data_IF_246355275553
#
_entry.id   IF_246355275553
#
_cell.length_a   1.000
_cell.length_b   1.000
_cell.length_c   1.000
_cell.angle_alpha   90.00
_cell.angle_beta   90.00
_cell.angle_gamma   90.00
#
_symmetry.space_group_name_H-M   'P 1'
#
loop_
_entity.id
_entity.type
_entity.pdbx_description
1 polymer ?
#
# COMPACT_ATOMS: atom_id res chain seq x y z
N UNK A 1 11.73 21.84 23.71
CA UNK A 1 9.98 21.30 22.38
C UNK A 1 10.80 21.98 21.28
N UNK A 2 11.72 20.92 20.34
CA UNK A 2 11.96 20.70 19.11
C UNK A 2 11.94 19.79 18.08
N UNK A 3 11.33 19.49 16.93
CA UNK A 3 12.52 18.53 16.50
C UNK A 3 11.74 17.14 16.22
N UNK A 4 10.32 16.79 15.93
CA UNK A 4 9.53 15.46 16.04
C UNK A 4 9.43 15.39 14.53
N UNK A 5 8.80 16.22 14.23
CA UNK A 5 8.29 16.39 12.73
C UNK A 5 8.82 16.42 11.23
N UNK A 6 10.28 16.44 11.14
CA UNK A 6 10.73 15.80 10.24
C UNK A 6 11.32 14.91 9.09
N UNK A 7 11.32 13.29 9.85
CA UNK A 7 11.86 12.39 9.41
C UNK A 7 10.01 11.31 8.51
N UNK A 8 9.33 11.90 8.99
CA UNK A 8 7.70 11.06 8.73
C UNK A 8 7.80 11.75 7.09
N UNK A 9 8.17 13.01 7.15
CA UNK A 9 8.22 13.72 5.60
C UNK A 9 8.75 13.36 4.87
N UNK A 10 9.82 12.71 4.76
CA UNK A 10 10.69 12.21 3.96
C UNK A 10 10.71 10.85 3.03
N UNK A 11 10.27 9.56 4.26
CA UNK A 11 9.90 8.62 3.41
C UNK A 11 8.03 8.46 2.86
N UNK A 12 7.45 9.52 3.28
CA UNK A 12 6.07 9.37 2.56
C UNK A 12 6.32 9.92 1.62
N UNK A 13 7.31 11.20 1.62
CA UNK A 13 7.27 12.20 0.39
C UNK A 13 8.35 11.37 -1.27
N UNK A 14 8.85 10.11 -0.47
CA UNK A 14 9.59 9.15 -1.51
C UNK A 14 8.78 8.28 -1.80
N UNK A 15 7.86 7.75 -0.94
CA UNK A 15 6.60 6.66 -1.55
C UNK A 15 5.65 7.50 -1.87
N UNK A 16 5.11 8.53 -2.19
CA UNK A 16 4.69 9.44 -2.90
C UNK A 16 5.38 9.89 -4.20
N UNK A 17 6.30 9.79 -4.99
CA UNK A 17 6.71 9.99 -5.76
C UNK A 17 6.91 8.66 -6.69
N UNK A 18 7.16 8.02 -6.04
CA UNK A 18 6.72 5.87 -6.73
C UNK A 18 5.79 5.84 -7.09
N UNK A 19 4.82 6.03 -6.26
CA UNK A 19 3.26 6.00 -6.04
C UNK A 19 2.72 6.43 -7.57
N UNK A 20 3.49 7.97 -8.27
CA UNK A 20 2.78 8.92 -8.87
C UNK A 20 3.45 8.07 -10.03
N UNK A 21 4.99 7.77 -10.32
CA UNK A 21 5.38 7.28 -11.19
C UNK A 21 4.81 5.96 -11.59
N UNK A 22 4.33 4.94 -11.00
CA UNK A 22 3.47 3.97 -10.77
C UNK A 22 1.86 3.95 -11.70
N UNK A 23 1.77 5.32 -11.31
CA UNK A 23 0.06 5.47 -11.73
C UNK A 23 0.31 6.40 -12.95
N UNK A 24 1.15 6.88 -13.41
CA UNK A 24 1.32 7.20 -14.82
C UNK A 24 2.17 6.48 -15.88
N UNK A 25 2.91 5.22 -15.40
CA UNK A 25 3.01 3.64 -16.20
C UNK A 25 1.69 3.25 -16.28
N UNK A 26 1.04 2.96 -15.47
CA UNK A 26 -0.66 2.13 -15.45
C UNK A 26 -1.46 2.77 -16.73
N UNK A 27 -1.09 4.73 -16.43
CA UNK A 27 -2.49 5.18 -17.09
C UNK A 27 -1.79 4.78 -18.42
N UNK A 28 -0.70 5.19 -18.95
CA UNK A 28 0.39 5.06 -20.33
C UNK A 28 -0.31 3.45 -21.15
N UNK A 29 -0.09 2.16 -20.12
CA UNK A 29 -0.66 1.46 -20.87
C UNK A 29 -2.08 0.96 -20.86
N UNK A 30 -3.13 1.20 -20.24
CA UNK A 30 -4.07 1.68 -20.01
C UNK A 30 -4.61 2.37 -21.52
N UNK A 31 -3.98 3.63 -21.81
CA UNK A 31 -4.41 4.34 -23.40
C UNK A 31 -3.53 3.78 -24.05
N UNK A 32 -2.56 2.90 -24.25
CA UNK A 32 -1.74 2.09 -25.51
C UNK A 32 -3.26 1.06 -25.98
N UNK A 33 -3.48 -0.02 -24.68
CA UNK A 33 -4.34 -1.12 -25.00
C UNK A 33 -5.63 -0.62 -25.55
N UNK A 34 -6.47 0.54 -25.05
CA UNK A 34 -7.23 1.46 -25.71
C UNK A 34 -7.08 1.86 -27.17
N UNK A 35 -6.04 2.48 -27.06
CA UNK A 35 -5.62 2.58 -28.37
C UNK A 35 -5.61 1.68 -29.74
N UNK A 36 -5.43 0.44 -29.32
CA UNK A 36 -4.98 -0.98 -29.71
C UNK A 36 -6.02 -1.27 -29.93
N UNK A 37 -6.87 -1.67 -29.47
CA UNK A 37 -8.44 -2.18 -29.33
C UNK A 37 -9.51 -1.35 -30.50
N UNK A 38 -9.09 0.03 -30.09
CA UNK A 38 -10.06 1.07 -31.17
C UNK A 38 -9.44 0.89 -32.90
N UNK A 39 -7.78 0.58 -33.21
CA UNK A 39 -7.59 1.32 -33.95
C UNK A 39 -7.58 -0.41 -35.19
N UNK A 40 -7.82 -1.54 -34.09
CA UNK A 40 -8.30 -3.06 -34.92
C UNK A 40 -9.27 -3.05 -35.17
N UNK A 41 -10.13 -2.56 -34.17
CA UNK A 41 -11.84 -2.51 -34.15
C UNK A 41 -12.13 -1.19 -35.54
N UNK A 42 -11.22 0.01 -35.74
CA UNK A 42 -11.90 0.54 -37.03
C UNK A 42 -11.53 0.17 -38.32
N UNK A 43 -10.16 -0.63 -38.51
CA UNK A 43 -9.60 -2.06 -39.84
C UNK A 43 -10.47 -2.63 -39.88
N UNK A 44 -11.21 -3.46 -38.81
CA UNK A 44 -11.77 -4.65 -39.24
C UNK A 44 -13.47 -4.09 -39.93
N UNK A 45 -13.96 -3.16 -39.58
CA UNK A 45 -15.14 -2.34 -39.68
C UNK A 45 -15.00 -2.01 -41.21
N UNK A 46 -13.67 -1.05 -41.26
CA UNK A 46 -13.08 -0.66 -42.73
C UNK A 46 -13.32 -1.80 -44.15
N UNK A 47 -12.66 -2.90 -43.27
CA UNK A 47 -12.48 -4.08 -44.25
C UNK A 47 -14.21 -5.15 -44.60
N UNK A 48 -14.92 -4.64 -44.02
CA UNK A 48 -16.40 -4.96 -44.03
C UNK A 48 -17.06 -4.42 -44.79
N UNK A 49 -16.62 -3.43 -45.13
CA UNK A 49 -17.13 -2.91 -46.44
C UNK A 49 -17.96 -3.57 -47.76
N UNK A 50 -18.55 -3.90 -48.06
CA UNK A 50 -18.37 -5.13 -49.52
C UNK A 50 -18.81 -4.15 -50.92
N UNK A 51 -17.45 -3.06 -51.22
CA UNK A 51 -17.60 -2.49 -52.30
C UNK A 51 -16.72 -2.87 -53.00
N UNK A 52 -16.43 -3.59 -54.33
CA UNK A 52 -15.84 -3.98 -55.31
C UNK A 52 -15.57 -4.94 -55.40
N UNK A 53 -16.26 -6.05 -54.58
CA UNK A 53 -15.60 -7.55 -55.26
C UNK A 53 -16.61 -7.40 -56.74
N UNK A 54 -16.71 -7.30 -57.58
CA UNK A 54 -18.11 -7.28 -58.28
C UNK A 54 -17.17 -7.06 -59.66
N UNK A 55 -15.93 -6.77 -59.82
CA UNK A 55 -14.71 -6.32 -60.84
C UNK A 55 -13.61 -8.14 -61.03
N UNK A 56 -14.01 -8.99 -60.24
CA UNK A 56 -12.50 -9.56 -59.68
C UNK A 56 -12.60 -11.16 -60.54
N UNK A 57 -11.86 -11.60 -60.64
CA UNK A 57 -12.54 -12.71 -61.18
C UNK A 57 -13.08 -14.00 -60.00
N UNK A 58 -13.17 -14.86 -60.53
CA UNK A 58 -13.47 -15.28 -59.28
C UNK A 58 -12.42 -16.83 -58.80
N UNK A 59 -10.93 -16.66 -59.41
CA UNK A 59 -9.95 -17.41 -58.39
C UNK A 59 -9.50 -16.26 -57.65
N UNK A 60 -9.41 -14.87 -57.78
CA UNK A 60 -8.71 -13.62 -57.42
C UNK A 60 -10.03 -13.22 -55.87
N UNK A 61 -11.02 -13.53 -56.19
CA UNK A 61 -12.41 -13.68 -55.14
C UNK A 61 -12.27 -14.49 -53.88
N UNK A 62 -11.56 -15.69 -54.17
CA UNK A 62 -11.81 -16.82 -53.15
C UNK A 62 -10.07 -16.66 -52.40
N UNK A 63 -9.06 -16.07 -53.58
CA UNK A 63 -7.68 -15.61 -52.50
C UNK A 63 -8.05 -14.49 -51.63
N UNK A 64 -8.60 -13.10 -52.23
CA UNK A 64 -8.67 -12.09 -50.90
C UNK A 64 -9.61 -12.45 -50.39
N UNK A 65 -10.97 -13.28 -50.19
CA UNK A 65 -11.59 -13.69 -49.11
C UNK A 65 -10.98 -14.59 -48.20
N UNK A 66 -10.01 -15.34 -48.59
CA UNK A 66 -9.29 -15.60 -47.33
C UNK A 66 -8.22 -15.42 -46.93
N UNK A 67 -7.47 -13.90 -47.36
CA UNK A 67 -6.75 -13.17 -47.05
C UNK A 67 -7.44 -12.22 -45.93
N UNK A 68 -8.90 -11.53 -46.21
CA UNK A 68 -9.57 -10.49 -45.60
C UNK A 68 -10.12 -11.42 -44.61
N UNK A 69 -10.13 -12.83 -44.44
CA UNK A 69 -10.70 -13.69 -43.20
C UNK A 69 -9.35 -13.82 -42.01
N UNK A 70 -8.35 -14.02 -42.66
CA UNK A 70 -6.90 -14.19 -42.10
C UNK A 70 -6.44 -13.21 -41.24
N UNK A 71 -6.64 -11.55 -41.71
CA UNK A 71 -6.46 -10.37 -41.63
C UNK A 71 -7.55 -9.66 -40.61
N UNK A 72 -8.59 -9.98 -40.61
CA UNK A 72 -9.93 -9.82 -39.48
C UNK A 72 -9.00 -11.12 -38.13
N UNK A 73 -9.43 -12.09 -38.12
CA UNK A 73 -9.10 -12.71 -37.13
C UNK A 73 -7.50 -12.69 -36.85
N UNK A 74 -6.49 -11.57 -37.03
CA UNK A 74 -5.21 -11.58 -36.43
C UNK A 74 -5.67 -10.00 -35.76
N UNK A 75 -6.80 -9.22 -36.06
CA UNK A 75 -6.92 -8.26 -35.22
C UNK A 75 -7.99 -8.19 -34.31
N UNK A 76 -8.64 -9.01 -34.43
CA UNK A 76 -9.68 -9.79 -33.42
C UNK A 76 -8.57 -10.49 -32.33
N UNK A 77 -7.60 -11.24 -32.36
CA UNK A 77 -6.92 -11.60 -31.48
C UNK A 77 -5.95 -10.61 -31.36
N UNK A 78 -5.61 -9.65 -31.64
CA UNK A 78 -4.77 -8.61 -31.03
C UNK A 78 -5.83 -7.32 -29.92
N UNK A 79 -7.52 -7.28 -29.99
CA UNK A 79 -8.29 -7.06 -29.57
C UNK A 79 -7.93 -8.23 -27.86
N UNK A 80 -8.03 -8.99 -28.11
CA UNK A 80 -8.28 -9.67 -27.03
C UNK A 80 -7.08 -9.98 -26.18
N UNK A 81 -5.89 -9.24 -26.83
CA UNK A 81 -4.29 -9.04 -26.19
C UNK A 81 -4.31 -7.94 -25.34
N UNK A 82 -4.59 -6.98 -25.87
CA UNK A 82 -5.21 -5.80 -25.07
C UNK A 82 -6.13 -6.07 -24.03
N UNK A 83 -7.12 -6.59 -23.97
CA UNK A 83 -8.18 -7.23 -23.23
C UNK A 83 -7.81 -7.67 -21.94
N UNK A 84 -6.62 -8.31 -22.68
CA UNK A 84 -6.11 -9.46 -21.30
C UNK A 84 -4.48 -8.26 -20.46
N UNK A 85 -3.75 -7.63 -21.11
CA UNK A 85 -3.38 -7.02 -20.74
C UNK A 85 -4.04 -5.21 -19.90
N UNK A 86 -5.80 -5.23 -20.36
CA UNK A 86 -6.25 -4.26 -19.08
C UNK A 86 -6.23 -4.80 -17.99
N UNK A 87 -6.93 -6.31 -18.15
CA UNK A 87 -7.20 -7.27 -17.27
C UNK A 87 -5.76 -7.42 -16.14
N UNK A 88 -4.36 -8.10 -16.50
CA UNK A 88 -3.44 -7.48 -15.82
C UNK A 88 -3.23 -6.07 -14.62
N UNK A 89 -3.70 -4.94 -15.79
CA UNK A 89 -3.22 -4.04 -14.61
C UNK A 89 -4.63 -3.63 -13.87
N UNK A 90 -5.63 -4.21 -13.84
CA UNK A 90 -6.51 -4.24 -12.57
C UNK A 90 -6.07 -5.48 -11.86
N UNK A 91 -5.46 -5.97 -12.00
CA UNK A 91 -5.02 -6.60 -10.67
C UNK A 91 -3.58 -6.26 -9.80
N UNK A 92 -3.18 -5.30 -11.26
CA UNK A 92 -1.45 -4.13 -10.37
C UNK A 92 -2.16 -3.44 -9.39
N UNK A 93 -3.80 -2.68 -10.18
CA UNK A 93 -4.13 -1.83 -9.80
C UNK A 93 -4.96 -2.19 -7.98
N UNK A 94 -5.23 -3.72 -8.23
CA UNK A 94 -5.50 -4.22 -6.38
C UNK A 94 -4.69 -4.51 -5.49
N UNK A 95 -3.65 -4.75 -5.93
CA UNK A 95 -2.25 -5.05 -5.60
C UNK A 95 -1.09 -3.99 -5.09
N UNK A 96 -1.88 -2.69 -5.44
CA UNK A 96 -1.05 -1.27 -4.79
C UNK A 96 -2.08 -0.93 -3.91
N UNK A 97 -3.63 -0.56 -4.05
CA UNK A 97 -4.39 -0.59 -3.10
C UNK A 97 -4.10 -1.68 -2.06
N UNK A 98 -3.72 -2.42 -1.96
CA UNK A 98 -4.36 -3.56 -0.67
C UNK A 98 -2.47 -3.66 0.03
N UNK A 99 -1.40 -3.68 -0.91
CA UNK A 99 -0.46 -3.82 -0.03
C UNK A 99 -0.24 -2.19 0.15
N UNK A 100 0.11 -1.18 -0.65
CA UNK A 100 0.19 0.09 -0.12
C UNK A 100 -0.04 0.25 1.27
N UNK A 101 -1.17 -0.06 1.68
CA UNK A 101 -2.24 0.45 2.85
C UNK A 101 -1.57 -0.35 4.08
N UNK A 102 -1.42 -1.78 3.52
CA UNK A 102 -0.70 -2.26 4.51
C UNK A 102 0.60 -2.27 5.60
N UNK A 103 1.48 -2.24 4.34
CA UNK A 103 3.09 -1.18 4.57
C UNK A 103 2.91 -0.09 5.52
N UNK A 104 2.60 1.08 5.07
CA UNK A 104 1.38 2.11 5.50
C UNK A 104 1.19 1.56 6.95
N UNK A 105 0.10 1.09 7.19
CA UNK A 105 -0.35 0.27 8.66
C UNK A 105 0.60 0.10 9.76
N UNK A 106 1.46 -1.13 8.91
CA UNK A 106 2.81 -1.48 9.52
C UNK A 106 3.55 -0.35 10.28
N UNK A 107 4.28 0.30 9.39
CA UNK A 107 4.73 1.45 9.90
C UNK A 107 4.51 2.43 10.80
N UNK A 108 3.06 2.90 10.82
CA UNK A 108 2.29 3.56 11.79
C UNK A 108 2.16 2.70 12.76
N UNK A 109 1.64 1.55 12.93
CA UNK A 109 1.36 1.37 14.05
C UNK A 109 2.95 0.92 14.53
N UNK A 110 4.16 0.54 14.20
CA UNK A 110 5.12 0.21 14.80
C UNK A 110 6.01 1.76 15.36
N UNK A 111 5.76 2.92 14.28
CA UNK A 111 6.30 3.77 15.35
C UNK A 111 5.78 4.30 16.64
N UNK A 112 3.95 4.51 16.60
CA UNK A 112 3.34 4.22 17.57
C UNK A 112 3.68 3.06 18.99
N UNK A 113 3.81 2.06 18.97
CA UNK A 113 4.57 1.23 19.92
C UNK A 113 5.91 1.66 20.37
N UNK A 114 7.13 2.23 19.62
CA UNK A 114 8.23 2.62 19.88
C UNK A 114 7.87 3.79 20.62
N UNK A 115 6.62 4.75 20.59
CA UNK A 115 6.65 5.76 20.92
C UNK A 115 5.75 5.38 22.65
N UNK A 116 5.14 4.57 22.63
CA UNK A 116 4.47 4.01 23.31
C UNK A 116 5.09 3.31 25.23
N UNK A 117 6.39 2.27 23.94
CA UNK A 117 7.48 1.49 25.04
C UNK A 117 8.08 2.87 25.69
N UNK A 118 8.86 4.34 24.64
CA UNK A 118 9.56 5.13 25.29
C UNK A 118 8.65 5.95 26.24
N UNK A 119 7.06 6.18 26.28
CA UNK A 119 6.91 6.74 27.51
C UNK A 119 6.53 6.04 28.47
N UNK A 120 6.19 4.51 28.47
CA UNK A 120 6.55 3.37 29.56
C UNK A 120 7.36 3.31 30.16
N UNK A 121 9.04 3.20 30.06
CA UNK A 121 10.30 3.69 30.37
C UNK A 121 10.56 4.80 31.34
N UNK A 122 9.92 5.83 30.87
CA UNK A 122 10.13 7.30 31.42
C UNK A 122 9.21 6.68 32.66
N UNK A 123 8.25 6.47 32.76
CA UNK A 123 7.04 5.84 33.71
C UNK A 123 7.91 5.71 35.07
N UNK A 124 8.24 4.44 34.05
CA UNK A 124 8.81 3.05 35.12
C UNK A 124 10.06 3.39 35.97
N UNK A 125 10.82 4.75 34.65
CA UNK A 125 11.99 5.21 35.89
C UNK A 125 11.50 6.01 36.89
N UNK A 126 10.58 7.35 36.38
CA UNK A 126 9.29 8.27 37.69
C UNK A 126 9.23 7.23 38.55
N UNK A 127 8.67 5.76 38.70
CA UNK A 127 7.58 5.35 39.65
C UNK A 127 8.69 4.61 40.37
N UNK A 128 10.30 4.44 39.79
CA UNK A 128 11.42 3.60 40.55
C UNK A 128 11.81 4.92 41.48
N UNK A 129 12.15 5.82 40.95
CA UNK A 129 13.03 6.85 41.51
C UNK A 129 11.82 7.46 42.75
N UNK A 130 10.50 7.45 42.68
CA UNK A 130 9.80 7.89 43.88
C UNK A 130 9.60 6.94 45.18
N UNK A 131 9.82 5.22 44.55
CA UNK A 131 9.48 4.25 45.37
C UNK A 131 11.32 4.53 46.16
N UNK A 132 12.20 4.45 45.55
CA UNK A 132 13.38 4.92 46.53
C UNK A 132 13.07 5.95 47.52
N UNK A 133 12.68 7.26 46.80
CA UNK A 133 12.49 8.42 47.92
C UNK A 133 11.76 8.24 48.91
N UNK A 134 10.57 7.17 48.84
CA UNK A 134 9.20 7.54 49.79
C UNK A 134 10.26 6.31 50.81
N UNK A 135 10.78 5.14 50.52
CA UNK A 135 11.44 4.55 50.87
C UNK A 135 12.87 4.88 51.64
N UNK A 136 13.67 5.65 51.60
CA UNK A 136 14.59 6.62 51.95
C UNK A 136 13.93 7.34 53.43
N UNK A 137 12.82 8.18 52.51
CA UNK A 137 11.96 9.02 53.61
C UNK A 137 11.58 8.03 54.79
N UNK A 138 11.32 6.85 54.59
CA UNK A 138 10.76 6.17 55.75
C UNK A 138 11.80 5.58 56.55
N UNK A 139 12.93 5.25 55.93
CA UNK A 139 14.02 4.68 57.09
C UNK A 139 14.58 6.10 57.87
N UNK A 140 14.80 6.73 57.27
CA UNK A 140 15.24 8.33 58.15
C UNK A 140 14.09 8.51 59.23
N UNK A 141 12.71 8.30 59.04
CA UNK A 141 12.03 8.52 60.17
C UNK A 141 11.74 7.56 60.90
N UNK A 142 12.16 6.13 60.64
CA UNK A 142 12.20 5.30 62.03
C UNK A 142 13.38 5.34 62.72
N UNK A 143 14.50 5.66 62.12
CA UNK A 143 15.31 6.26 62.76
C UNK A 143 15.56 7.19 63.75
N UNK A 144 14.56 7.85 63.01
CA UNK A 144 14.47 9.74 64.05
C UNK A 144 13.34 9.11 65.19
N UNK A 145 12.48 8.51 64.97
CA UNK A 145 11.12 8.28 65.67
C UNK A 145 11.64 6.62 66.65
N UNK A 146 12.82 6.01 66.64
CA UNK A 146 13.15 4.68 67.23
C UNK A 146 12.00 3.54 67.17
N UNK A 147 12.47 2.64 67.23
CA UNK A 147 11.60 1.31 66.83
C UNK A 147 10.26 1.70 67.99
N UNK A 148 9.27 1.57 66.97
CA UNK A 148 7.99 1.54 67.92
C UNK A 148 7.67 0.58 68.89
N UNK A 149 8.27 0.84 69.94
CA UNK A 149 7.70 0.44 71.46
C UNK A 149 6.12 0.00 70.94
N UNK A 150 6.08 -0.95 70.39
CA UNK A 150 4.93 -1.83 71.13
C UNK A 150 5.02 -2.32 72.39
N UNK A 151 4.69 -1.39 73.32
CA UNK A 151 3.81 -1.41 74.95
C UNK A 151 2.97 -2.50 74.97
N UNK A 152 3.39 -3.59 74.21
CA UNK A 152 2.12 -4.99 75.24
C UNK A 152 2.48 -4.80 76.52
N UNK A 153 1.53 -3.78 77.50
CA UNK A 153 1.43 -3.71 78.35
C UNK A 153 0.23 -5.36 79.12
N UNK A 154 1.66 -6.30 78.92
CA UNK A 154 1.06 -7.70 79.40
C UNK A 154 0.84 -7.11 80.99
N UNK A 155 -0.46 -7.28 81.31
CA UNK A 155 -0.93 -6.97 82.65
C UNK A 155 -0.16 -8.17 83.78
N UNK A 156 0.16 -7.23 85.02
CA UNK A 156 0.43 -8.08 85.98
C UNK A 156 -1.15 -7.94 87.00
N UNK A 157 -1.77 -8.63 87.06
CA UNK A 157 -2.43 -9.47 88.20
C UNK A 157 -2.93 -10.42 88.17
#
# INVERSE_FOLDING_TARGET
MQSVGRIGSAVQQVHSRKRDTLLNNLNSRLRESLKSIQENYELMLSRAKVENHALLSRSDLYALTTQENFECNVRAANIVNACESITRLISEIKQLLLLGDFRWLEAAVREEVEERDRRRADLDAVATRLHEEVSRDLCTLEEVLGPTRLSSSGQTS
#
